data_IF_986581081188
#
_entry.id   IF_986581081188
#
_cell.length_a   1.000
_cell.length_b   1.000
_cell.length_c   1.000
_cell.angle_alpha   90.00
_cell.angle_beta   90.00
_cell.angle_gamma   90.00
#
_symmetry.space_group_name_H-M   'P 1'
#
loop_
_entity.id
_entity.type
_entity.pdbx_description
1 polymer ?
#
# COMPACT_ATOMS: atom_id res chain seq x y z
N UNK A 1 -4.63 -26.08 -7.92
CA UNK A 1 -4.59 -24.84 -8.34
C UNK A 1 -4.11 -25.23 -9.79
N UNK A 2 -5.00 -24.07 -10.53
CA UNK A 2 -4.99 -24.24 -11.98
C UNK A 2 -3.50 -23.88 -12.41
N UNK A 3 -2.47 -25.04 -13.56
CA UNK A 3 -1.06 -24.18 -13.57
C UNK A 3 -1.11 -23.34 -14.59
N UNK A 4 -0.63 -22.33 -14.18
CA UNK A 4 -0.13 -21.54 -15.47
C UNK A 4 -0.07 -21.89 -16.94
N UNK A 5 0.79 -23.04 -16.85
CA UNK A 5 0.63 -23.62 -18.05
C UNK A 5 -0.99 -24.00 -19.03
N UNK A 6 -1.60 -24.03 -18.53
CA UNK A 6 -3.19 -23.94 -18.86
C UNK A 6 -3.85 -22.62 -19.32
N UNK A 7 -3.04 -21.45 -19.19
CA UNK A 7 -3.65 -20.38 -19.97
C UNK A 7 -2.89 -20.56 -21.55
N UNK A 8 -4.08 -20.29 -22.24
CA UNK A 8 -3.38 -20.03 -23.25
C UNK A 8 -3.45 -18.76 -24.23
N UNK A 9 -4.11 -17.89 -23.40
CA UNK A 9 -3.53 -16.30 -23.75
C UNK A 9 -3.77 -15.79 -22.78
N UNK A 10 -3.36 -14.70 -22.92
CA UNK A 10 -3.13 -13.38 -22.19
C UNK A 10 -3.38 -12.43 -22.53
N UNK A 11 -4.91 -11.44 -21.83
CA UNK A 11 -5.23 -10.24 -22.40
C UNK A 11 -4.37 -9.08 -22.32
N UNK A 12 -3.38 -8.96 -21.15
CA UNK A 12 -2.49 -8.47 -21.62
C UNK A 12 -1.17 -8.47 -20.78
N UNK A 13 -0.39 -7.91 -20.46
CA UNK A 13 1.37 -8.16 -20.47
C UNK A 13 1.31 -6.56 -19.33
N UNK A 14 2.82 -7.09 -18.18
CA UNK A 14 3.04 -5.89 -17.96
C UNK A 14 4.52 -6.50 -16.53
N UNK A 15 5.15 -5.71 -16.66
CA UNK A 15 6.69 -5.90 -15.26
C UNK A 15 6.13 -5.71 -14.31
N UNK A 16 5.15 -5.12 -13.53
CA UNK A 16 4.46 -5.34 -12.46
C UNK A 16 2.85 -5.62 -12.62
N UNK A 17 2.54 -6.43 -12.06
CA UNK A 17 0.67 -6.57 -12.02
C UNK A 17 0.13 -6.38 -10.30
N UNK A 18 -0.91 -5.30 -10.39
CA UNK A 18 -0.95 -5.12 -8.78
C UNK A 18 -2.31 -5.45 -8.92
N UNK A 19 -2.90 -5.88 -7.84
CA UNK A 19 -4.20 -6.63 -7.81
C UNK A 19 -4.93 -5.81 -6.29
N UNK A 20 -5.79 -5.10 -7.03
CA UNK A 20 -7.30 -4.05 -6.30
C UNK A 20 -6.30 -2.57 -5.92
N UNK A 21 -6.88 -1.54 -6.10
CA UNK A 21 -6.47 -0.40 -6.30
C UNK A 21 -7.17 0.20 -4.98
N UNK A 22 -7.18 -0.16 -4.28
CA UNK A 22 -7.03 0.28 -2.38
C UNK A 22 -5.61 1.48 -2.23
N UNK A 23 -5.73 2.20 -0.92
CA UNK A 23 -4.79 2.88 -0.96
C UNK A 23 -2.86 1.90 -0.75
N UNK A 24 -2.98 0.68 -0.38
CA UNK A 24 -2.01 -0.31 -0.70
C UNK A 24 -1.51 -0.23 -1.99
N UNK A 25 -2.22 -0.71 -2.99
CA UNK A 25 -2.41 -0.66 -4.46
C UNK A 25 -1.87 0.18 -4.63
N UNK A 26 -2.19 1.57 -5.17
CA UNK A 26 -1.90 2.70 -5.10
C UNK A 26 -0.27 3.09 -4.91
N UNK A 27 0.00 2.77 -3.51
CA UNK A 27 1.18 3.36 -3.00
C UNK A 27 2.26 2.41 -3.65
N UNK A 28 2.19 0.95 -3.61
CA UNK A 28 3.21 -0.19 -4.53
C UNK A 28 3.07 0.40 -5.85
N UNK A 29 2.01 1.02 -6.50
CA UNK A 29 2.24 1.69 -7.83
C UNK A 29 2.95 2.92 -7.90
N UNK A 30 3.25 3.58 -6.91
CA UNK A 30 3.83 4.86 -7.14
C UNK A 30 5.19 4.52 -6.65
N UNK A 31 5.57 3.68 -5.69
CA UNK A 31 6.59 3.42 -4.95
C UNK A 31 7.57 2.39 -6.20
N UNK A 32 6.95 1.48 -7.08
CA UNK A 32 7.45 1.06 -8.31
C UNK A 32 7.56 1.87 -9.28
N UNK A 33 7.18 2.42 -9.80
CA UNK A 33 7.38 3.61 -10.65
C UNK A 33 8.79 4.91 -10.28
N UNK A 34 8.73 5.16 -8.45
CA UNK A 34 10.06 5.59 -8.34
C UNK A 34 11.36 5.24 -8.19
N UNK A 35 10.89 3.51 -8.02
CA UNK A 35 12.26 2.30 -8.53
C UNK A 35 12.45 2.49 -9.59
N UNK A 36 11.51 2.35 -10.66
CA UNK A 36 11.77 1.73 -12.24
C UNK A 36 10.66 3.16 -12.93
N UNK A 37 11.34 3.79 -13.58
CA UNK A 37 10.11 4.83 -14.10
C UNK A 37 9.66 4.50 -15.80
N UNK A 38 10.66 3.08 -16.03
CA UNK A 38 10.29 2.86 -17.88
C UNK A 38 9.58 1.56 -17.30
N UNK A 39 9.01 0.81 -16.21
CA UNK A 39 8.46 -0.37 -15.85
C UNK A 39 7.13 -0.26 -16.56
N UNK A 40 6.64 -1.04 -16.69
CA UNK A 40 5.20 -1.15 -17.12
C UNK A 40 4.01 -1.76 -15.82
N UNK A 41 3.30 -0.85 -15.77
CA UNK A 41 2.44 -1.26 -13.91
C UNK A 41 1.28 -1.03 -14.59
N UNK A 42 0.66 -2.16 -14.63
CA UNK A 42 -1.01 -2.68 -14.55
C UNK A 42 -1.34 -2.81 -12.97
N UNK A 43 -2.81 -2.05 -12.99
CA UNK A 43 -3.59 -2.04 -11.90
C UNK A 43 -4.90 -2.85 -12.45
N UNK A 44 -4.85 -3.69 -11.46
CA UNK A 44 -6.16 -4.88 -12.02
C UNK A 44 -7.69 -4.26 -10.55
N UNK A 45 -8.33 -3.34 -11.06
CA UNK A 45 -9.35 -3.15 -10.02
C UNK A 45 -10.68 -4.16 -10.65
N UNK A 46 -11.85 -4.75 -9.02
CA UNK A 46 -12.43 -4.97 -9.79
C UNK A 46 -13.91 -4.48 -9.55
N UNK A 47 -14.08 -3.12 -9.02
CA UNK A 47 -15.16 -1.94 -9.52
C UNK A 47 -14.57 -1.08 -10.33
N UNK A 48 -16.10 -0.55 -10.47
CA UNK A 48 -15.55 0.16 -11.93
C UNK A 48 -15.23 1.66 -11.21
N UNK A 49 -14.68 2.76 -12.30
CA UNK A 49 -13.97 3.81 -11.62
C UNK A 49 -14.52 4.37 -10.60
N UNK A 50 -15.79 4.50 -10.58
CA UNK A 50 -16.94 5.70 -9.32
C UNK A 50 -16.69 4.58 -7.91
N UNK A 51 -16.48 3.42 -7.77
CA UNK A 51 -15.94 2.66 -6.60
C UNK A 51 -14.80 2.14 -6.46
N UNK A 52 -13.95 2.50 -7.44
CA UNK A 52 -12.50 2.20 -6.80
C UNK A 52 -11.92 2.92 -6.10
N UNK A 53 -10.88 2.21 -5.36
CA UNK A 53 -10.29 3.31 -3.62
C UNK A 53 -10.50 1.99 -2.37
N UNK A 54 -11.06 1.53 -2.35
CA UNK A 54 -11.21 0.32 -1.61
C UNK A 54 -11.91 0.75 -0.33
N UNK A 55 -11.35 0.35 1.10
CA UNK A 55 -11.99 0.82 2.64
C UNK A 55 -11.24 2.36 2.41
N UNK A 56 -10.29 2.27 1.65
CA UNK A 56 -9.74 3.83 2.40
C UNK A 56 -10.18 5.22 1.69
N UNK A 57 -10.49 4.98 0.39
CA UNK A 57 -11.52 6.39 0.24
C UNK A 57 -12.79 6.41 0.92
N UNK A 58 -13.51 5.75 1.74
CA UNK A 58 -14.10 5.84 2.97
C UNK A 58 -13.92 5.67 4.59
N UNK A 59 -12.01 5.99 4.44
CA UNK A 59 -12.40 6.24 5.95
C UNK A 59 -12.31 6.99 6.88
N UNK A 60 -13.10 8.54 6.34
CA UNK A 60 -12.53 9.75 6.73
C UNK A 60 -11.22 10.49 6.67
N UNK A 61 -10.58 9.48 5.95
CA UNK A 61 -9.33 9.94 5.84
C UNK A 61 -8.46 10.51 6.75
N UNK A 62 -8.36 10.21 8.18
CA UNK A 62 -7.15 10.41 9.27
C UNK A 62 -6.07 9.70 9.03
N UNK A 63 -4.90 10.17 8.94
CA UNK A 63 -3.62 9.44 9.12
C UNK A 63 -3.05 9.64 11.06
N UNK A 64 -2.40 8.71 11.24
CA UNK A 64 -1.80 8.09 12.22
C UNK A 64 -0.42 8.71 11.81
N UNK A 65 -0.16 9.21 12.52
CA UNK A 65 1.11 9.74 12.95
C UNK A 65 2.09 9.72 13.84
N UNK A 66 2.63 8.59 14.10
CA UNK A 66 3.83 9.08 15.75
C UNK A 66 5.06 9.56 15.86
N UNK A 67 4.80 10.09 16.66
CA UNK A 67 6.50 10.64 17.02
C UNK A 67 7.15 10.22 18.26
N UNK A 68 6.34 9.08 18.64
CA UNK A 68 7.24 7.80 19.25
C UNK A 68 7.12 6.39 18.93
N UNK A 69 8.37 5.82 18.67
CA UNK A 69 8.43 4.53 17.68
C UNK A 69 7.96 3.61 19.12
N UNK A 70 8.40 3.36 19.76
CA UNK A 70 8.40 2.45 20.89
C UNK A 70 6.82 2.66 21.69
N UNK A 71 6.05 3.90 21.48
CA UNK A 71 4.61 4.11 21.98
C UNK A 71 4.00 3.33 20.94
N UNK A 72 4.08 3.70 19.78
CA UNK A 72 3.78 3.45 18.68
C UNK A 72 3.61 1.55 18.55
N UNK A 73 4.45 1.30 18.80
CA UNK A 73 4.98 -0.37 18.97
C UNK A 73 4.28 -1.00 20.21
N UNK A 74 4.09 -0.37 21.28
CA UNK A 74 3.50 -0.84 22.34
C UNK A 74 1.59 -0.91 21.90
N UNK A 75 1.44 0.55 21.73
CA UNK A 75 -0.09 0.64 20.79
C UNK A 75 -0.68 -0.58 20.18
N UNK A 76 0.47 -0.54 18.75
CA UNK A 76 0.09 -2.20 18.14
C UNK A 76 0.07 -2.90 18.74
N UNK A 77 0.63 -3.54 19.75
CA UNK A 77 1.10 -4.78 20.49
C UNK A 77 -0.67 -4.71 21.26
N UNK A 78 -0.54 -3.72 21.84
CA UNK A 78 -2.22 -3.90 22.53
C UNK A 78 -3.21 -3.86 21.78
N UNK A 79 -3.69 -3.09 20.63
CA UNK A 79 -4.47 -4.07 19.37
C UNK A 79 -4.71 -5.22 18.95
N UNK A 80 -3.18 -5.83 18.59
CA UNK A 80 -3.17 -7.06 18.29
C UNK A 80 -3.46 -8.20 19.16
N UNK A 81 -4.09 -7.57 20.57
CA UNK A 81 -4.36 -8.75 21.45
C UNK A 81 -3.72 -10.49 21.71
N UNK A 82 -4.40 -11.50 21.25
CA UNK A 82 -4.37 -12.91 21.15
C UNK A 82 -3.32 -12.96 19.89
N UNK A 83 -3.33 -12.20 19.33
CA UNK A 83 -2.37 -12.64 17.68
C UNK A 83 -0.97 -11.72 17.51
N UNK A 84 0.14 -12.14 18.25
CA UNK A 84 1.08 -11.45 18.32
C UNK A 84 2.01 -11.19 16.93
N UNK A 85 2.24 -10.12 16.56
CA UNK A 85 3.14 -9.61 15.45
C UNK A 85 4.15 -9.62 16.25
N UNK A 86 5.45 -10.21 15.32
CA UNK A 86 6.76 -10.21 15.46
C UNK A 86 7.48 -8.86 15.53
N UNK A 87 8.40 -9.15 16.69
CA UNK A 87 9.30 -7.60 16.76
C UNK A 87 9.45 -6.92 15.34
N UNK A 88 10.12 -8.48 14.78
CA UNK A 88 10.94 -7.11 13.06
C UNK A 88 9.88 -7.07 12.26
N UNK A 89 9.07 -7.74 12.51
CA UNK A 89 7.43 -6.48 11.94
C UNK A 89 6.84 -5.68 12.74
N UNK A 90 7.10 -5.38 13.40
CA UNK A 90 6.64 -4.14 14.23
C UNK A 90 7.61 -2.82 14.10
N UNK A 91 9.19 -3.77 14.56
CA UNK A 91 10.18 -2.50 14.11
C UNK A 91 10.06 -1.75 12.10
N UNK A 92 9.84 -2.61 11.22
CA UNK A 92 10.24 -2.36 9.94
C UNK A 92 8.39 -1.52 10.04
N UNK A 93 7.39 -2.09 10.53
CA UNK A 93 5.86 -0.97 10.36
C UNK A 93 6.71 0.28 11.33
N UNK A 94 6.76 0.17 12.25
CA UNK A 94 7.06 1.74 13.06
C UNK A 94 8.01 2.86 12.27
N UNK A 95 9.43 2.11 12.28
CA UNK A 95 10.03 2.59 11.16
C UNK A 95 9.38 3.79 9.49
N UNK A 96 8.36 2.75 8.94
CA UNK A 96 7.87 3.49 7.85
C UNK A 96 6.72 4.09 8.52
N UNK A 97 5.85 4.25 9.51
CA UNK A 97 4.73 4.92 10.16
C UNK A 97 5.46 6.44 10.24
N UNK A 98 7.14 6.44 11.09
CA UNK A 98 7.81 7.43 10.79
C UNK A 98 8.10 8.32 9.97
N UNK A 99 8.16 7.68 8.74
CA UNK A 99 8.29 8.29 7.46
C UNK A 99 6.98 9.08 6.97
N UNK A 100 6.11 8.49 7.08
CA UNK A 100 4.73 8.64 6.79
C UNK A 100 4.19 10.28 5.93
N UNK A 101 4.64 11.62 7.29
CA UNK A 101 4.42 13.07 7.00
C UNK A 101 5.18 13.43 6.01
N UNK A 102 6.32 13.12 6.09
CA UNK A 102 7.47 13.18 4.60
C UNK A 102 6.63 12.60 3.49
N UNK A 103 6.78 11.79 3.32
CA UNK A 103 6.55 10.96 2.04
C UNK A 103 4.90 11.58 1.29
N UNK A 104 3.80 11.68 2.53
CA UNK A 104 2.90 12.68 2.11
C UNK A 104 2.49 13.95 2.04
N UNK A 105 3.64 14.15 2.21
CA UNK A 105 3.51 15.96 1.88
C UNK A 105 4.41 16.05 0.37
N UNK A 106 5.67 14.93 0.12
CA UNK A 106 5.70 15.13 -1.03
C UNK A 106 5.53 14.53 -2.09
N UNK A 107 4.54 13.91 -2.24
CA UNK A 107 3.27 13.12 -2.68
C UNK A 107 2.19 14.51 -3.01
N UNK A 108 1.37 14.73 -2.12
CA UNK A 108 0.55 16.20 -2.42
C UNK A 108 1.27 17.51 -2.93
N UNK A 109 2.58 17.27 -3.00
CA UNK A 109 3.19 18.47 -3.92
C UNK A 109 3.30 18.18 -5.05
N UNK A 110 3.90 16.67 -5.32
CA UNK A 110 3.82 16.53 -6.86
C UNK A 110 2.74 16.52 -7.58
N UNK A 111 1.76 16.05 -6.98
CA UNK A 111 0.10 16.43 -7.42
C UNK A 111 -0.48 17.58 -7.57
N UNK A 112 0.09 18.97 -7.05
CA UNK A 112 -0.44 20.38 -6.78
C UNK A 112 -1.27 20.22 -5.94
N UNK A 113 -1.12 19.71 -4.64
CA UNK A 113 -2.59 19.91 -3.71
C UNK A 113 -1.55 21.01 -2.77
#
# INVERSE_FOLDING_TARGET
MASLAAVKHWDDEADVVIVGYGLAGATTAIEARDLDPDADILILEKLGEHHAGGNSRVSGQSLLIAKDKEALKDYQRALSRSNPISEEMLDAWAARMAELAPFIEARANEAGA
#
